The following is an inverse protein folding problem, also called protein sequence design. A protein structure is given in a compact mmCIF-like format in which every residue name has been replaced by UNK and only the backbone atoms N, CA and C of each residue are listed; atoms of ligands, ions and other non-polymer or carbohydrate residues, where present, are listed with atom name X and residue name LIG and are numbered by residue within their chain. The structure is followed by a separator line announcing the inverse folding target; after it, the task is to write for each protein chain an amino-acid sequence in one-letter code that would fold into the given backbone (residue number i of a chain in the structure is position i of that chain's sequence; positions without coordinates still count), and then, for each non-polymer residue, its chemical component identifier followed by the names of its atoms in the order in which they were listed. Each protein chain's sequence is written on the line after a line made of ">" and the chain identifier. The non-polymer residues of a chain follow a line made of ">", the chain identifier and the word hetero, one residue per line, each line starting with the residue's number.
data_IF_735337980455
#
_entry.id   IF_735337980455
#
_cell.length_a   1.000
_cell.length_b   1.000
_cell.length_c   1.000
_cell.angle_alpha   90.00
_cell.angle_beta   90.00
_cell.angle_gamma   90.00
#
_symmetry.space_group_name_H-M   'P 1'
#
loop_
_entity.id
_entity.type
_entity.pdbx_description
1 polymer ?
#
# COMPACT_ATOMS: atom_id res chain seq x y z
N UNK A 1 12.19 -4.01 -6.70
CA UNK A 1 10.68 -3.33 -6.42
C UNK A 1 10.69 -4.34 -5.01
N UNK A 2 10.69 -5.17 -5.23
CA UNK A 2 10.82 -6.03 -3.34
C UNK A 2 11.51 -5.76 -2.57
N UNK A 3 12.76 -5.53 -2.80
CA UNK A 3 13.85 -5.37 -1.70
C UNK A 3 13.49 -3.79 -1.18
N UNK A 4 12.99 -2.86 -1.75
CA UNK A 4 12.75 -1.31 -1.52
C UNK A 4 11.31 -1.72 -0.81
N UNK A 5 10.80 -2.37 -1.05
CA UNK A 5 9.02 -2.73 -0.06
C UNK A 5 9.36 -3.46 0.87
N UNK A 6 10.63 -4.17 1.21
CA UNK A 6 10.70 -5.14 2.40
C UNK A 6 11.46 -4.26 3.21
N UNK A 7 12.36 -3.47 2.91
CA UNK A 7 13.45 -2.31 3.80
C UNK A 7 12.31 -1.08 3.99
N UNK A 8 11.26 -1.05 3.05
CA UNK A 8 10.42 0.18 4.06
C UNK A 8 9.64 -0.21 5.20
N UNK A 9 8.74 -1.54 4.58
CA UNK A 9 8.22 -2.71 6.14
C UNK A 9 8.95 -2.62 7.24
N UNK A 10 10.52 -2.94 7.06
CA UNK A 10 11.01 -3.47 8.24
C UNK A 10 11.24 -2.01 8.78
N UNK A 11 11.58 -0.97 8.00
CA UNK A 11 11.87 0.50 8.53
C UNK A 11 10.44 0.90 9.29
N UNK A 12 9.46 0.71 9.07
CA UNK A 12 8.20 1.02 9.81
C UNK A 12 8.13 0.18 10.83
N UNK A 13 7.74 -0.60 11.01
CA UNK A 13 8.02 -2.11 12.16
C UNK A 13 9.03 -1.27 12.94
N UNK A 14 10.37 -0.83 12.41
CA UNK A 14 11.27 -0.63 13.42
C UNK A 14 11.11 0.41 14.44
N UNK A 15 10.17 1.32 13.64
CA UNK A 15 9.58 2.86 13.96
C UNK A 15 8.87 2.63 15.18
N UNK A 16 7.68 1.83 14.82
CA UNK A 16 6.93 1.01 16.01
C UNK A 16 7.51 0.61 17.02
N UNK A 17 7.92 -0.20 16.60
CA UNK A 17 8.82 -1.16 17.96
C UNK A 17 9.70 -0.06 18.30
N UNK A 18 10.43 0.96 17.98
CA UNK A 18 11.39 1.92 18.89
C UNK A 18 11.60 2.07 20.12
N UNK A 19 10.51 1.61 21.24
CA UNK A 19 10.28 2.33 22.72
C UNK A 19 10.59 0.54 23.34
N UNK A 20 10.69 -0.45 22.56
CA UNK A 20 10.97 -1.75 23.09
C UNK A 20 12.69 -2.26 23.32
N UNK A 21 12.89 -3.26 23.85
CA UNK A 21 14.23 -3.72 23.85
C UNK A 21 14.49 -4.43 22.67
N UNK A 22 15.69 -4.21 22.97
CA UNK A 22 16.21 -5.47 21.52
C UNK A 22 15.68 -6.36 21.36
N UNK A 23 15.35 -7.44 22.18
CA UNK A 23 14.94 -8.50 22.10
C UNK A 23 13.37 -8.11 21.69
N UNK A 24 12.72 -7.44 22.32
CA UNK A 24 11.26 -7.02 21.68
C UNK A 24 11.18 -6.46 20.20
N UNK A 25 12.31 -5.86 19.88
CA UNK A 25 12.37 -5.49 18.45
C UNK A 25 12.66 -6.60 17.63
N UNK A 26 13.18 -7.29 17.99
CA UNK A 26 13.64 -8.33 16.96
C UNK A 26 12.75 -9.06 16.91
N UNK A 27 12.19 -9.51 18.04
CA UNK A 27 10.50 -10.40 17.90
C UNK A 27 9.63 -9.84 16.77
N UNK A 28 9.26 -8.93 17.78
CA UNK A 28 8.27 -7.87 16.53
C UNK A 28 8.35 -7.77 14.89
N UNK A 29 9.83 -7.49 14.62
CA UNK A 29 10.17 -7.68 13.21
C UNK A 29 10.04 -9.33 12.32
N UNK A 30 10.25 -10.19 13.06
CA UNK A 30 10.42 -11.57 12.82
C UNK A 30 8.76 -12.03 13.17
N UNK A 31 7.92 -11.79 13.34
CA UNK A 31 6.47 -11.70 13.97
C UNK A 31 5.83 -11.25 12.18
N UNK A 32 6.06 -9.73 12.47
CA UNK A 32 5.88 -8.84 11.24
C UNK A 32 5.97 -9.50 10.05
N UNK A 33 7.03 -9.98 9.96
CA UNK A 33 8.10 -10.51 8.38
C UNK A 33 6.68 -11.57 7.90
N UNK A 34 7.09 -12.76 8.92
CA UNK A 34 5.95 -14.14 8.91
C UNK A 34 4.46 -13.76 8.24
N UNK A 35 3.98 -12.79 8.91
CA UNK A 35 2.51 -12.68 8.81
C UNK A 35 2.74 -11.59 7.65
N UNK A 36 2.86 -11.05 7.43
CA UNK A 36 3.32 -9.69 6.07
C UNK A 36 3.17 -10.76 4.85
N UNK A 37 4.65 -11.82 4.80
CA UNK A 37 4.95 -12.92 4.10
C UNK A 37 3.66 -13.75 3.75
N UNK A 38 3.39 -14.67 4.61
CA UNK A 38 2.06 -15.39 4.29
C UNK A 38 0.97 -14.80 3.96
N UNK A 39 0.33 -13.33 4.49
CA UNK A 39 -0.75 -12.90 4.19
C UNK A 39 -0.43 -12.58 2.54
N UNK A 40 0.45 -11.29 2.55
CA UNK A 40 0.51 -11.16 0.71
C UNK A 40 0.64 -12.49 -0.13
N UNK A 41 1.47 -13.16 0.06
CA UNK A 41 1.88 -14.55 -0.89
C UNK A 41 0.30 -15.00 -0.53
N UNK A 42 -0.13 -15.46 0.31
CA UNK A 42 -1.34 -16.45 0.81
C UNK A 42 -2.54 -15.45 -0.78
N UNK A 43 -2.53 -14.20 -0.52
CA UNK A 43 -3.26 -13.41 -0.76
C UNK A 43 -3.08 -13.53 -2.80
N UNK A 44 -2.10 -13.44 -2.85
CA UNK A 44 -1.99 -13.46 -4.61
C UNK A 44 -2.08 -14.90 -5.30
N UNK A 45 -1.70 -16.13 -4.04
CA UNK A 45 -1.51 -17.36 -4.59
C UNK A 45 -3.49 -17.62 -4.88
N UNK A 46 -4.08 -16.66 -3.43
CA UNK A 46 -6.05 -17.01 -3.40
C UNK A 46 -5.91 -16.82 -5.10
N UNK A 47 -5.84 -15.42 -5.14
CA UNK A 47 -6.81 -14.85 -6.76
C UNK A 47 -5.86 -15.88 -8.30
N UNK A 48 -4.64 -16.27 -7.72
CA UNK A 48 -4.54 -17.40 -8.63
C UNK A 48 -4.85 -18.39 -9.24
N UNK A 49 -5.43 -19.06 -7.93
CA UNK A 49 -5.93 -20.63 -7.72
C UNK A 49 -7.38 -20.06 -7.94
N UNK A 50 -8.15 -18.89 -8.05
CA UNK A 50 -9.48 -18.31 -8.51
C UNK A 50 -9.43 -18.26 -10.17
N UNK A 51 -8.73 -17.51 -10.87
CA UNK A 51 -8.00 -17.89 -11.95
C UNK A 51 -8.07 -19.22 -12.60
N UNK A 52 -7.56 -20.31 -12.08
CA UNK A 52 -6.89 -21.92 -12.12
C UNK A 52 -8.36 -22.60 -12.13
N UNK A 53 -8.77 -22.21 -11.07
CA UNK A 53 -10.23 -22.79 -10.99
C UNK A 53 -11.84 -22.34 -11.61
N UNK A 54 -11.24 -21.22 -12.21
CA UNK A 54 -12.52 -20.37 -13.35
C UNK A 54 -12.47 -21.36 -14.64
N UNK A 55 -10.95 -21.37 -15.14
CA UNK A 55 -10.15 -22.20 -16.38
C UNK A 55 -10.92 -23.39 -16.13
N UNK A 56 -10.66 -24.13 -15.19
CA UNK A 56 -10.92 -26.11 -14.94
C UNK A 56 -12.33 -25.96 -15.15
N UNK A 57 -13.13 -24.98 -14.56
CA UNK A 57 -14.97 -24.61 -14.57
C UNK A 57 -15.30 -24.26 -16.16
N UNK A 58 -14.77 -23.54 -16.77
CA UNK A 58 -14.99 -23.19 -18.04
C UNK A 58 -14.68 -24.54 -19.29
N UNK A 59 -13.89 -25.37 -18.91
CA UNK A 59 -13.40 -26.33 -19.67
C UNK A 59 -14.32 -27.43 -19.76
N UNK A 60 -14.28 -27.92 -18.46
CA UNK A 60 -15.32 -28.63 -18.06
C UNK A 60 -16.68 -29.06 -18.57
N UNK A 61 -17.69 -28.85 -19.17
CA UNK A 61 -18.54 -28.04 -19.57
C UNK A 61 -19.06 -27.12 -20.58
N UNK A 62 -18.85 -27.06 -21.66
CA UNK A 62 -19.21 -26.22 -22.70
C UNK A 62 -20.27 -25.81 -22.70
N UNK A 63 -21.52 -25.94 -21.82
CA UNK A 63 -22.26 -25.14 -21.49
C UNK A 63 -23.30 -25.43 -20.27
N UNK A 64 -23.56 -24.88 -19.24
CA UNK A 64 -24.42 -24.60 -18.39
C UNK A 64 -24.00 -23.73 -17.30
N UNK A 65 -24.63 -23.94 -16.22
CA UNK A 65 -24.30 -23.18 -15.19
C UNK A 65 -22.70 -23.05 -14.90
N UNK A 66 -22.07 -24.05 -14.63
CA UNK A 66 -20.50 -23.94 -14.69
C UNK A 66 -19.72 -23.08 -15.40
N UNK A 67 -20.20 -23.45 -16.75
CA UNK A 67 -19.08 -22.66 -17.60
C UNK A 67 -19.52 -21.08 -17.36
N UNK A 68 -20.43 -20.85 -17.33
CA UNK A 68 -20.78 -19.11 -16.56
C UNK A 68 -20.20 -18.69 -15.67
N UNK A 69 -20.03 -19.94 -14.08
CA UNK A 69 -19.65 -19.56 -13.30
C UNK A 69 -17.86 -19.18 -13.51
N UNK A 70 -17.35 -20.27 -14.75
CA UNK A 70 -16.15 -20.45 -14.80
C UNK A 70 -15.73 -18.87 -15.49
N UNK A 71 -16.06 -18.40 -16.60
CA UNK A 71 -15.78 -17.55 -17.61
C UNK A 71 -15.80 -16.15 -16.29
N UNK A 72 -17.24 -16.32 -15.48
CA UNK A 72 -17.18 -14.99 -14.30
C UNK A 72 -15.67 -14.86 -13.29
N UNK A 73 -15.30 -16.18 -13.29
CA UNK A 73 -13.85 -16.11 -12.48
C UNK A 73 -12.88 -16.15 -13.00
N UNK A 74 -12.90 -15.88 -13.97
CA UNK A 74 -11.74 -15.70 -14.68
C UNK A 74 -11.61 -14.54 -15.32
N UNK A 75 -12.87 -14.11 -15.90
CA UNK A 75 -12.63 -12.25 -15.33
C UNK A 75 -12.80 -11.62 -14.53
N UNK A 76 -12.67 -11.62 -13.12
CA UNK A 76 -13.01 -11.50 -11.39
C UNK A 76 -11.34 -11.07 -11.45
N UNK A 77 -10.41 -12.54 -11.90
CA UNK A 77 -9.37 -12.20 -11.40
C UNK A 77 -8.55 -11.45 -11.98
N UNK A 78 -8.54 -10.69 -13.46
CA UNK A 78 -7.53 -9.33 -13.53
C UNK A 78 -8.25 -8.51 -13.03
N UNK A 79 -9.36 -8.07 -12.74
CA UNK A 79 -10.23 -7.00 -11.91
C UNK A 79 -9.17 -7.35 -10.40
N UNK A 80 -9.56 -7.77 -9.61
CA UNK A 80 -8.74 -8.30 -8.33
C UNK A 80 -7.24 -7.63 -8.84
N UNK A 81 -6.96 -8.42 -9.14
CA UNK A 81 -5.32 -7.66 -9.43
C UNK A 81 -5.24 -6.31 -9.61
N UNK A 82 -6.27 -5.22 -10.28
CA UNK A 82 -6.00 -4.16 -9.98
C UNK A 82 -6.67 -3.24 -9.45
N UNK A 83 -7.44 -3.89 -8.46
CA UNK A 83 -7.95 -3.14 -7.17
C UNK A 83 -6.93 -3.36 -6.20
N UNK A 84 -5.96 -4.96 -6.17
CA UNK A 84 -4.80 -4.97 -5.17
C UNK A 84 -3.93 -4.10 -5.64
N UNK A 85 -3.79 -3.73 -6.86
CA UNK A 85 -2.79 -2.34 -7.31
C UNK A 85 -2.86 -1.66 -6.88
N UNK A 86 -4.07 -0.98 -7.56
CA UNK A 86 -4.53 0.84 -6.57
C UNK A 86 -4.70 1.01 -5.41
N UNK A 87 -5.14 -0.51 -4.48
CA UNK A 87 -4.98 0.35 -3.37
C UNK A 87 -3.64 -0.39 -2.08
N UNK A 88 -2.76 -0.87 -2.87
CA UNK A 88 -1.46 -1.32 -2.54
C UNK A 88 -0.90 0.71 -3.08
N UNK A 89 -0.90 0.65 -3.76
CA UNK A 89 -0.19 2.19 -4.54
C UNK A 89 -0.36 3.25 -3.58
N UNK A 90 -1.97 3.16 -3.22
CA UNK A 90 -2.44 4.04 -2.40
C UNK A 90 -2.13 4.35 -0.85
N UNK A 91 -2.21 3.25 -0.51
CA UNK A 91 -1.26 2.55 0.86
C UNK A 91 -0.11 3.24 0.69
N UNK A 92 1.22 2.76 -0.44
CA UNK A 92 2.32 3.41 -0.15
C UNK A 92 2.65 5.06 -0.11
N UNK A 93 1.52 5.53 -1.08
CA UNK A 93 2.11 7.27 -0.89
C UNK A 93 0.94 7.37 0.56
N UNK A 94 0.41 6.79 1.76
CA UNK A 94 -0.12 7.25 3.00
C UNK A 94 1.12 7.09 4.11
N UNK A 95 1.59 5.53 3.59
CA UNK A 95 2.63 5.44 4.60
C UNK A 95 4.14 5.88 4.28
N UNK A 96 4.49 6.38 2.68
CA UNK A 96 5.95 7.17 2.56
C UNK A 96 5.44 8.88 2.90
N UNK A 97 4.09 9.07 2.54
CA UNK A 97 3.97 10.49 2.93
C UNK A 97 3.56 10.53 4.43
N UNK A 98 2.94 9.81 5.56
CA UNK A 98 3.33 9.81 6.64
C UNK A 98 3.98 9.78 7.47
N UNK A 99 5.17 9.09 6.97
CA UNK A 99 7.05 8.88 7.42
C UNK A 99 7.55 10.64 7.27
N UNK A 100 7.12 10.97 5.76
CA UNK A 100 7.85 12.16 5.37
C UNK A 100 7.42 13.57 6.62
N UNK A 101 5.66 13.09 6.40
CA UNK A 101 4.91 14.28 7.17
C UNK A 101 5.64 14.43 8.97
N UNK A 102 6.03 13.37 9.60
CA UNK A 102 5.96 13.14 10.88
C UNK A 102 7.69 13.53 11.21
N UNK A 103 8.68 13.56 10.05
CA UNK A 103 10.01 13.89 9.92
C UNK A 103 9.83 15.45 9.48
N UNK A 104 9.13 15.88 9.40
CA UNK A 104 8.86 17.61 8.98
C UNK A 104 7.75 18.27 10.33
N UNK A 105 8.31 18.68 11.21
CA UNK A 105 7.63 19.35 12.17
C UNK A 105 6.87 20.55 11.66
N UNK A 106 6.36 21.05 10.93
CA UNK A 106 6.22 22.41 10.29
C UNK A 106 4.85 21.51 9.59
N UNK A 107 4.85 20.91 8.94
CA UNK A 107 4.09 19.81 7.98
C UNK A 107 3.09 18.73 8.69
N UNK A 108 3.10 18.23 10.07
CA UNK A 108 2.64 17.62 11.19
C UNK A 108 1.80 18.59 11.76
N UNK A 109 2.45 20.39 12.24
CA UNK A 109 1.23 20.92 12.67
C UNK A 109 0.45 20.85 11.88
N UNK A 110 0.74 21.58 10.72
CA UNK A 110 -0.46 21.63 9.64
C UNK A 110 -1.32 20.80 9.50
N UNK A 111 -0.94 19.68 9.09
CA UNK A 111 -1.90 18.36 9.33
C UNK A 111 -2.68 18.45 10.59
N UNK A 112 -2.07 18.51 11.65
CA UNK A 112 -3.24 18.37 13.04
C UNK A 112 -3.93 20.05 12.90
N UNK A 113 -3.42 21.11 12.76
CA UNK A 113 -4.67 21.87 12.40
C UNK A 113 -5.66 21.97 11.35
N UNK A 114 -5.29 20.66 10.35
CA UNK A 114 -6.52 20.37 9.47
C UNK A 114 -7.53 19.79 10.04
N UNK A 115 -7.22 18.60 10.52
CA UNK A 115 -7.79 17.27 11.40
C UNK A 115 -8.92 18.30 12.74
N UNK A 116 -8.12 19.05 12.99
CA UNK A 116 -8.89 19.97 14.18
C UNK A 116 -10.09 20.93 13.52
N UNK A 117 -9.77 21.29 12.41
CA UNK A 117 -10.78 22.45 12.01
C UNK A 117 -11.96 21.35 11.27
N UNK A 118 -11.64 19.89 10.66
CA UNK A 118 -12.40 18.71 9.78
C UNK A 118 -13.31 18.39 11.38
N UNK A 119 -12.85 18.08 11.98
CA UNK A 119 -13.50 17.46 13.34
C UNK A 119 -14.72 18.22 14.02
N UNK A 120 -14.66 19.45 14.04
CA UNK A 120 -15.35 20.88 14.70
C UNK A 120 -16.76 20.68 13.31
N UNK A 121 -17.18 19.77 12.39
CA UNK A 121 -17.89 19.67 11.62
C UNK A 121 -18.97 18.91 12.37
N UNK A 122 -20.12 18.99 12.64
CA UNK A 122 -20.86 18.11 13.63
C UNK A 122 -21.82 17.26 13.39
N UNK A 123 -21.82 16.47 12.00
CA UNK A 123 -22.16 15.07 11.51
C UNK A 123 -21.90 14.42 11.20
N UNK A 124 -20.63 14.70 10.62
CA UNK A 124 -19.00 13.29 9.78
C UNK A 124 -18.05 14.02 10.20
N UNK A 125 -17.98 14.84 11.51
CA UNK A 125 -16.50 14.83 11.79
C UNK A 125 -15.56 13.96 12.12
N UNK A 126 -16.08 13.51 13.34
CA UNK A 126 -15.38 12.31 13.49
C UNK A 126 -14.64 11.34 12.21
N UNK A 127 -15.66 10.82 11.83
CA UNK A 127 -15.16 10.06 10.52
C UNK A 127 -14.10 10.88 9.19
N UNK A 128 -14.61 11.92 9.28
CA UNK A 128 -13.85 12.78 8.37
C UNK A 128 -12.15 13.43 8.95
N UNK A 129 -12.63 13.52 10.38
CA UNK A 129 -10.91 13.50 11.76
C UNK A 129 -10.03 12.33 11.35
N UNK A 130 -10.54 11.30 11.05
CA UNK A 130 -10.04 10.59 11.04
C UNK A 130 -9.11 10.10 9.65
N UNK A 131 -9.83 10.27 8.67
CA UNK A 131 -9.19 10.35 6.99
C UNK A 131 -8.74 11.26 7.03
N UNK A 132 -8.88 12.57 7.55
CA UNK A 132 -8.36 14.02 7.00
C UNK A 132 -6.56 13.89 6.78
N UNK A 133 -5.71 12.97 7.93
CA UNK A 133 -4.35 12.17 8.01
C UNK A 133 -4.38 11.41 7.18
N UNK A 134 -4.48 10.72 7.10
CA UNK A 134 -4.90 9.69 6.09
C UNK A 134 -4.81 10.27 4.69
N UNK A 135 -5.23 11.04 3.99
CA UNK A 135 -5.09 12.02 2.96
C UNK A 135 -4.42 12.86 2.44
N UNK A 136 -4.57 13.43 3.40
CA UNK A 136 -3.12 14.64 3.60
C UNK A 136 -1.91 14.03 3.44
N UNK A 137 -2.12 13.04 3.76
CA UNK A 137 0.08 12.36 4.36
C UNK A 137 -0.15 11.56 2.62
N UNK A 138 -1.52 11.20 2.21
CA UNK A 138 -1.12 10.21 0.64
C UNK A 138 -0.82 11.44 -0.49
N UNK A 139 -1.20 12.94 -0.20
CA UNK A 139 -1.06 13.92 -0.75
C UNK A 139 0.29 14.25 -0.84
N UNK A 140 0.60 14.33 0.02
CA UNK A 140 1.81 14.73 0.35
C UNK A 140 3.12 13.77 0.25
N UNK A 141 2.56 12.59 -0.03
CA UNK A 141 3.56 11.29 -0.60
C UNK A 141 3.19 11.62 -2.27
N UNK A 142 2.55 11.86 -2.73
CA UNK A 142 2.35 11.72 -4.72
C UNK A 142 3.22 13.16 -4.49
N UNK A 143 3.05 14.38 -4.02
CA UNK A 143 3.92 15.50 -4.40
C UNK A 143 5.11 15.48 -4.17
N UNK A 144 5.72 14.75 -3.15
CA UNK A 144 7.36 14.35 -2.73
C UNK A 144 7.80 13.58 -3.41
N UNK A 145 7.24 12.04 -3.80
CA UNK A 145 7.17 11.21 -4.34
C UNK A 145 7.19 11.84 -6.24
N UNK A 146 6.44 12.62 -6.41
CA UNK A 146 6.69 13.39 -7.81
C UNK A 146 7.96 14.04 -8.07
N UNK A 147 8.15 15.17 -6.86
CA UNK A 147 9.00 15.87 -6.99
C UNK A 147 10.52 15.14 -7.03
N UNK A 148 10.79 13.49 -6.35
CA UNK A 148 11.66 12.92 -6.44
C UNK A 148 12.46 12.22 -8.01
N UNK A 149 11.10 11.50 -8.31
CA UNK A 149 10.76 11.72 -9.67
C UNK A 149 11.52 12.39 -10.78
N UNK A 150 11.33 14.00 -10.50
CA UNK A 150 11.85 15.00 -11.74
C UNK A 150 13.06 15.37 -11.19
N UNK A 151 13.63 15.20 -9.89
CA UNK A 151 14.98 15.73 -9.61
C UNK A 151 15.67 14.10 -10.20
N UNK A 152 15.50 12.94 -10.11
CA UNK A 152 15.82 11.87 -10.70
C UNK A 152 16.70 11.90 -12.36
N UNK A 153 15.33 12.27 -12.88
CA UNK A 153 15.27 12.36 -14.42
C UNK A 153 15.86 13.54 -14.67
N UNK A 154 15.96 14.64 -13.83
CA UNK A 154 17.05 15.70 -13.72
C UNK A 154 18.52 15.30 -13.87
N UNK A 155 18.81 15.00 -13.14
CA UNK A 155 20.14 13.93 -12.71
C UNK A 155 20.29 13.26 -14.10
N UNK A 156 19.39 12.44 -14.43
CA UNK A 156 19.74 11.15 -15.32
C UNK A 156 20.40 11.68 -16.67
N UNK A 157 19.54 13.05 -17.00
CA UNK A 157 19.50 13.98 -18.22
C UNK A 157 21.06 14.02 -18.08
N UNK A 158 21.51 14.94 -17.24
CA UNK A 158 23.09 15.54 -16.71
C UNK A 158 24.19 14.51 -16.29
N UNK A 159 24.05 13.15 -16.07
CA UNK A 159 24.41 12.47 -16.06
C UNK A 159 24.96 11.43 -17.27
N UNK A 160 25.43 11.52 -18.81
CA UNK A 160 25.07 10.49 -19.35
C UNK A 160 25.59 9.14 -18.78
N UNK A 161 24.68 8.29 -19.16
CA UNK A 161 25.03 6.93 -18.89
C UNK A 161 26.48 6.67 -19.58
N UNK A 162 27.88 6.62 -18.93
CA UNK A 162 29.38 6.35 -19.97
C UNK A 162 28.87 4.72 -20.21
N UNK A 163 28.55 4.07 -21.08
CA UNK A 163 28.96 2.72 -21.63
C UNK A 163 30.29 2.40 -22.11
#
# INVERSE_FOLDING_TARGET
>A
TDFVLSAEIIAISLGVAAHMDLMGQFLTLCVIAIVITVGVYGLVAGIVKIDDLGLYLAQRKPSGIGHKLGLGLVSAAPYLMKILTFVGTIAMFMVGGGILTHGIHVVSEWILHAETLVSQVSVVGDVLGLLTPSVLNALFGVVAGGLAVLVMNGVTKLVPAKN
#
